data_IF_348607260781
#
_entry.id   IF_348607260781
#
_cell.length_a   1.000
_cell.length_b   1.000
_cell.length_c   1.000
_cell.angle_alpha   90.00
_cell.angle_beta   90.00
_cell.angle_gamma   90.00
#
_symmetry.space_group_name_H-M   'P 1'
#
loop_
_entity.id
_entity.type
_entity.pdbx_description
1 polymer ?
#
# COMPACT_ATOMS: atom_id res chain seq x y z
N UNK A 1 -2.03 60.29 17.22
CA UNK A 1 -2.05 61.89 16.76
C UNK A 1 -0.87 62.63 16.91
N UNK A 2 0.17 63.21 15.90
CA UNK A 2 1.14 63.38 16.61
C UNK A 2 1.01 65.25 16.74
N UNK A 3 1.03 65.90 17.63
CA UNK A 3 1.59 66.80 17.79
C UNK A 3 2.86 66.98 17.66
N UNK A 4 3.46 67.89 16.20
CA UNK A 4 4.85 68.50 15.90
C UNK A 4 4.05 69.73 15.31
N UNK A 5 4.55 70.89 16.16
CA UNK A 5 3.82 72.02 15.53
C UNK A 5 5.13 73.02 15.99
N UNK A 6 6.01 73.77 15.19
CA UNK A 6 6.06 74.95 15.44
C UNK A 6 5.85 76.37 13.91
N UNK A 7 5.31 77.23 14.42
CA UNK A 7 4.21 77.92 13.22
C UNK A 7 5.63 78.08 12.25
N UNK A 8 6.64 77.81 12.39
CA UNK A 8 7.83 78.42 11.38
C UNK A 8 8.12 77.84 9.78
N UNK A 9 7.72 78.67 9.02
CA UNK A 9 7.99 78.14 7.18
C UNK A 9 9.12 77.92 6.76
N UNK A 10 9.94 77.18 7.52
CA UNK A 10 11.28 76.37 7.13
C UNK A 10 10.86 75.84 6.46
N UNK A 11 9.89 74.26 6.87
CA UNK A 11 9.51 73.19 6.07
C UNK A 11 7.97 73.07 6.32
N UNK A 12 7.27 72.61 4.89
CA UNK A 12 6.11 72.53 4.63
C UNK A 12 5.75 71.43 5.18
N UNK A 13 6.30 70.64 5.31
CA UNK A 13 6.14 69.04 5.96
C UNK A 13 7.42 68.53 7.20
N UNK A 14 7.34 66.94 7.87
CA UNK A 14 7.78 66.74 8.57
C UNK A 14 8.17 65.37 7.85
N UNK A 15 9.50 65.21 8.39
CA UNK A 15 10.31 64.03 8.46
C UNK A 15 9.66 62.47 9.34
N UNK A 16 9.49 61.99 9.00
CA UNK A 16 8.79 60.95 10.06
C UNK A 16 9.63 59.40 9.65
N UNK A 17 9.77 58.98 10.52
CA UNK A 17 10.54 58.01 10.15
C UNK A 17 10.08 56.35 11.04
N UNK A 18 9.49 55.28 10.62
CA UNK A 18 9.54 54.20 11.34
C UNK A 18 10.02 53.32 12.36
N UNK A 19 10.75 52.90 13.30
CA UNK A 19 12.14 52.83 13.91
C UNK A 19 11.18 51.40 14.61
N UNK A 20 12.14 50.76 14.22
CA UNK A 20 12.37 49.25 15.33
C UNK A 20 13.22 48.71 16.38
N UNK A 21 12.75 48.21 16.93
CA UNK A 21 13.76 47.95 17.77
C UNK A 21 13.75 46.29 18.50
N UNK A 22 14.72 45.39 18.53
CA UNK A 22 14.77 44.12 19.30
C UNK A 22 16.48 43.98 19.59
N UNK A 23 16.32 44.87 20.18
CA UNK A 23 18.12 45.21 21.49
C UNK A 23 18.40 46.19 20.72
N UNK A 24 18.46 46.60 19.27
CA UNK A 24 19.01 47.94 18.91
C UNK A 24 17.83 48.62 18.03
N UNK A 25 18.31 50.18 18.45
CA UNK A 25 16.73 50.76 17.25
C UNK A 25 17.71 50.73 16.22
N UNK A 26 16.44 50.51 15.12
CA UNK A 26 17.13 50.60 13.76
C UNK A 26 15.65 51.49 12.99
N UNK A 27 16.43 52.41 12.00
CA UNK A 27 15.12 52.98 11.04
C UNK A 27 14.77 52.21 10.10
N UNK A 28 13.31 51.55 9.81
CA UNK A 28 13.04 50.60 9.50
C UNK A 28 12.40 51.12 8.02
N UNK A 29 12.29 52.67 8.45
CA UNK A 29 11.43 53.47 6.90
C UNK A 29 10.97 54.66 7.22
N UNK A 30 10.80 55.68 5.95
CA UNK A 30 11.21 57.08 5.89
C UNK A 30 10.16 57.84 5.42
N UNK A 31 9.07 58.87 5.67
CA UNK A 31 8.69 59.40 4.23
C UNK A 31 9.10 60.96 4.96
N UNK A 32 9.57 61.70 3.93
CA UNK A 32 9.73 63.18 4.23
C UNK A 32 8.66 63.85 3.22
N UNK A 33 7.70 63.56 3.29
CA UNK A 33 7.01 64.59 2.82
C UNK A 33 5.76 64.39 3.30
N UNK A 34 5.19 64.50 4.79
CA UNK A 34 4.50 64.26 5.29
C UNK A 34 3.78 65.27 5.77
N UNK A 35 2.41 65.77 5.59
CA UNK A 35 1.69 67.09 5.92
C UNK A 35 1.20 66.86 7.19
N UNK A 36 1.07 68.02 7.73
CA UNK A 36 0.60 68.21 9.15
C UNK A 36 -0.86 67.43 9.38
N UNK A 37 -1.54 67.10 10.20
CA UNK A 37 -3.03 66.40 10.37
C UNK A 37 -3.46 66.19 8.88
N UNK A 38 -2.27 65.10 8.25
CA UNK A 38 -3.01 64.11 6.93
C UNK A 38 -2.28 62.91 7.23
N UNK A 39 -3.18 61.94 6.76
CA UNK A 39 -2.94 60.54 6.92
C UNK A 39 -1.07 60.19 5.84
N UNK A 40 -0.05 59.82 6.49
CA UNK A 40 0.86 59.27 5.64
C UNK A 40 0.86 57.61 5.53
N UNK A 41 1.53 57.06 4.70
CA UNK A 41 2.14 55.99 4.24
C UNK A 41 3.61 55.95 4.85
N UNK A 42 4.37 55.51 5.31
CA UNK A 42 5.53 55.21 5.48
C UNK A 42 5.90 53.87 4.78
N UNK A 43 6.35 53.34 3.74
CA UNK A 43 6.97 51.99 3.44
C UNK A 43 8.53 51.66 3.89
N UNK A 44 8.05 49.95 4.47
CA UNK A 44 9.37 49.19 5.18
C UNK A 44 10.35 49.90 3.92
N UNK A 45 11.91 49.71 4.19
CA UNK A 45 13.01 49.49 3.56
C UNK A 45 13.78 48.73 3.41
N UNK A 46 13.47 47.47 4.36
CA UNK A 46 14.02 46.24 4.54
C UNK A 46 13.21 45.02 5.03
N UNK A 47 13.57 44.30 5.40
CA UNK A 47 12.77 42.75 6.23
C UNK A 47 13.09 42.47 7.64
N UNK A 48 12.24 42.03 8.60
CA UNK A 48 12.53 41.95 9.75
C UNK A 48 12.79 40.15 9.78
N UNK A 49 13.95 39.77 10.93
CA UNK A 49 14.20 38.22 10.94
C UNK A 49 12.80 37.88 12.36
N UNK A 50 12.72 36.97 12.46
CA UNK A 50 12.22 36.47 13.79
C UNK A 50 12.45 37.53 14.89
N UNK A 51 11.16 37.31 15.65
CA UNK A 51 11.51 37.91 16.84
C UNK A 51 10.24 38.92 17.66
N UNK A 52 10.54 39.88 18.18
CA UNK A 52 9.82 40.79 19.19
C UNK A 52 9.98 42.21 19.33
N UNK A 53 9.46 42.71 18.08
CA UNK A 53 10.26 43.98 18.03
C UNK A 53 9.08 45.54 18.75
N UNK A 54 9.38 46.17 19.41
CA UNK A 54 8.99 47.64 19.72
C UNK A 54 8.79 48.41 18.48
N UNK A 55 8.09 48.83 18.12
CA UNK A 55 7.48 49.87 16.83
C UNK A 55 7.12 51.28 17.44
N UNK A 56 7.90 51.98 16.70
CA UNK A 56 6.90 53.59 16.96
C UNK A 56 7.53 54.63 15.46
N UNK A 57 7.05 55.47 15.55
CA UNK A 57 7.13 56.68 14.34
C UNK A 57 7.81 57.64 15.19
N UNK A 58 8.89 57.90 14.71
CA UNK A 58 9.45 59.63 15.22
C UNK A 58 9.23 60.42 14.10
N UNK A 59 8.15 61.43 13.99
CA UNK A 59 8.24 62.95 13.24
C UNK A 59 9.23 64.12 13.66
N UNK A 60 9.74 64.64 12.88
CA UNK A 60 10.55 66.07 12.84
C UNK A 60 10.15 66.60 11.64
N UNK A 61 10.12 68.23 12.40
CA UNK A 61 10.04 69.29 11.65
C UNK A 61 11.46 69.63 10.94
N UNK A 62 12.49 69.02 11.76
CA UNK A 62 13.81 69.62 11.71
C UNK A 62 14.74 70.26 13.39
N UNK A 63 13.21 70.86 13.70
CA UNK A 63 13.28 71.46 15.17
C UNK A 63 12.78 71.00 16.27
N UNK A 64 11.61 70.51 16.15
CA UNK A 64 11.03 69.92 17.41
C UNK A 64 10.55 68.50 16.68
N UNK A 65 10.83 67.28 17.64
CA UNK A 65 10.88 66.13 16.84
C UNK A 65 9.47 65.51 18.36
N UNK A 66 8.39 64.60 17.82
CA UNK A 66 7.59 63.49 18.74
C UNK A 66 7.70 62.31 18.53
N UNK A 67 7.56 61.16 19.72
CA UNK A 67 7.39 59.86 19.42
C UNK A 67 5.84 59.52 19.02
N UNK A 68 5.37 58.18 18.36
CA UNK A 68 3.94 57.72 18.88
C UNK A 68 4.05 56.81 20.21
N UNK A 69 3.30 56.46 20.37
CA UNK A 69 2.90 55.39 21.17
C UNK A 69 4.19 54.30 20.56
N UNK A 70 4.91 53.52 21.71
CA UNK A 70 5.45 52.33 21.44
C UNK A 70 4.78 51.42 21.08
N UNK A 71 4.48 50.22 20.46
CA UNK A 71 3.78 49.16 20.63
C UNK A 71 4.32 47.90 20.22
N UNK A 72 4.60 46.71 20.41
CA UNK A 72 5.08 45.62 20.39
C UNK A 72 4.47 44.85 18.90
N UNK A 73 5.44 44.10 18.09
CA UNK A 73 4.48 43.61 17.02
C UNK A 73 5.67 41.96 17.30
N UNK A 74 5.21 41.24 17.18
CA UNK A 74 6.22 39.61 16.86
C UNK A 74 6.08 39.19 15.47
N UNK A 75 7.22 39.18 14.76
CA UNK A 75 7.34 38.05 13.68
C UNK A 75 7.71 36.93 14.08
N UNK A 76 7.15 36.02 13.48
CA UNK A 76 7.24 35.01 13.64
C UNK A 76 6.81 33.92 11.99
N UNK A 77 8.29 33.26 11.44
CA UNK A 77 8.15 32.52 10.46
C UNK A 77 7.34 31.13 10.95
N UNK A 78 6.60 30.71 10.11
CA UNK A 78 5.52 29.44 10.73
C UNK A 78 7.21 28.36 10.61
N UNK A 79 7.65 27.53 11.72
CA UNK A 79 8.56 26.30 11.88
C UNK A 79 7.90 25.25 10.87
N UNK A 80 8.59 24.65 9.89
CA UNK A 80 8.22 23.45 9.53
C UNK A 80 8.31 22.10 10.58
N UNK A 81 7.25 21.22 10.77
CA UNK A 81 7.02 20.09 11.48
C UNK A 81 8.26 19.42 11.54
N UNK A 82 8.47 18.33 12.05
CA UNK A 82 9.50 17.29 12.03
C UNK A 82 8.98 16.04 12.70
N UNK A 83 9.05 14.90 12.37
CA UNK A 83 9.06 13.84 12.84
C UNK A 83 10.42 12.64 13.21
N UNK A 84 10.31 12.70 14.36
CA UNK A 84 11.79 12.36 15.01
C UNK A 84 11.66 10.97 15.36
N UNK A 85 10.96 10.62 15.29
CA UNK A 85 10.94 8.92 15.80
C UNK A 85 9.77 8.11 14.85
N UNK A 86 9.84 6.68 14.35
CA UNK A 86 9.08 6.10 13.74
C UNK A 86 9.09 4.65 14.10
N UNK A 87 8.27 4.30 14.53
CA UNK A 87 8.56 2.92 15.27
C UNK A 87 8.70 1.43 14.10
N UNK A 88 9.72 0.90 15.01
CA UNK A 88 10.78 -0.21 14.10
C UNK A 88 9.45 -1.85 14.11
N UNK A 89 9.55 -2.30 13.31
CA UNK A 89 8.67 -3.16 12.83
C UNK A 89 9.44 -4.81 12.67
N UNK A 90 9.71 -5.67 14.00
CA UNK A 90 10.04 -6.79 13.06
C UNK A 90 9.62 -7.61 11.75
N UNK A 91 9.90 -8.54 10.78
CA UNK A 91 9.40 -9.06 10.29
C UNK A 91 8.14 -9.61 10.79
N UNK A 92 7.15 -10.00 9.28
CA UNK A 92 5.66 -9.99 9.60
C UNK A 92 5.73 -11.13 8.71
N UNK A 93 4.64 -11.84 8.91
CA UNK A 93 4.05 -12.74 7.90
C UNK A 93 2.87 -12.42 7.49
N UNK A 94 2.40 -12.55 6.13
CA UNK A 94 0.76 -12.55 5.96
C UNK A 94 0.17 -13.44 6.39
N UNK A 95 -1.37 -13.34 6.51
CA UNK A 95 -2.49 -14.00 7.01
C UNK A 95 -3.19 -15.21 5.59
N UNK A 96 -2.57 -16.24 5.60
CA UNK A 96 -3.33 -16.80 4.35
C UNK A 96 -4.81 -16.02 4.02
N UNK A 97 -5.14 -16.05 2.72
CA UNK A 97 -6.27 -15.47 1.95
C UNK A 97 -6.93 -14.54 2.81
N UNK A 98 -6.21 -13.76 3.84
CA UNK A 98 -6.99 -12.98 4.70
C UNK A 98 -6.14 -11.38 5.21
N UNK A 99 -6.91 -10.75 6.03
CA UNK A 99 -5.99 -9.32 5.65
C UNK A 99 -5.36 -9.43 7.49
N UNK A 100 -3.89 -8.76 7.49
CA UNK A 100 -3.15 -8.38 8.99
C UNK A 100 -3.44 -7.14 9.24
N UNK A 101 -3.83 -6.41 10.04
CA UNK A 101 -3.83 -5.48 10.80
C UNK A 101 -2.25 -4.76 11.59
N UNK A 102 -1.36 -4.16 10.65
CA UNK A 102 -0.26 -4.18 11.66
C UNK A 102 -0.45 -2.30 11.98
N UNK A 103 0.04 -2.64 13.25
CA UNK A 103 0.11 -0.78 13.91
C UNK A 103 1.51 -0.14 14.12
N UNK A 104 1.21 1.06 13.27
CA UNK A 104 2.70 2.01 13.80
C UNK A 104 2.33 3.00 14.40
N UNK A 105 3.48 3.73 15.61
CA UNK A 105 3.31 4.94 16.04
C UNK A 105 4.56 6.02 15.22
N UNK A 106 4.29 7.13 15.20
CA UNK A 106 5.63 7.98 15.08
C UNK A 106 5.43 9.31 16.15
N UNK A 107 6.40 9.77 16.41
CA UNK A 107 6.50 11.14 17.02
C UNK A 107 6.97 12.72 16.37
N UNK A 108 6.10 13.36 16.27
CA UNK A 108 6.24 14.52 15.82
C UNK A 108 5.85 16.04 16.60
N UNK A 109 6.43 16.79 16.20
CA UNK A 109 6.95 18.23 16.86
C UNK A 109 6.89 19.13 15.79
N UNK A 110 6.40 20.50 16.45
CA UNK A 110 6.28 21.54 15.55
C UNK A 110 7.74 22.85 16.75
N UNK A 111 8.14 23.64 15.77
CA UNK A 111 9.00 24.49 16.40
C UNK A 111 8.47 25.47 17.12
N UNK A 112 7.28 26.09 16.76
CA UNK A 112 6.21 26.85 17.31
C UNK A 112 4.82 26.24 18.45
N UNK A 113 5.48 24.77 18.74
CA UNK A 113 4.74 23.99 19.89
C UNK A 113 4.15 23.37 19.05
N UNK A 114 3.51 22.26 19.69
CA UNK A 114 2.96 20.90 19.69
C UNK A 114 1.85 21.20 18.84
N UNK A 115 1.08 22.59 19.41
CA UNK A 115 -0.64 22.80 19.39
C UNK A 115 -0.67 23.43 17.93
N UNK A 116 0.60 23.83 17.06
CA UNK A 116 0.59 23.78 15.71
C UNK A 116 0.08 22.95 14.61
N UNK A 117 0.37 21.62 14.95
CA UNK A 117 0.55 20.61 14.44
C UNK A 117 -0.91 20.42 13.83
N UNK A 118 -1.27 20.00 12.87
CA UNK A 118 -2.64 19.79 12.00
C UNK A 118 -3.18 17.59 12.40
N UNK A 119 -3.20 17.50 13.58
CA UNK A 119 -3.64 16.34 13.92
C UNK A 119 -4.45 15.76 12.59
N UNK A 120 -5.06 16.32 11.86
CA UNK A 120 -6.20 15.23 10.81
C UNK A 120 -5.24 15.26 9.32
N UNK A 121 -4.12 15.72 9.41
CA UNK A 121 -3.21 15.75 7.79
C UNK A 121 -2.21 14.49 8.96
N UNK A 122 -2.23 14.04 9.87
CA UNK A 122 -1.24 12.76 10.17
C UNK A 122 -1.45 11.61 9.06
N UNK A 123 -0.41 11.59 8.66
CA UNK A 123 -0.78 10.29 7.62
C UNK A 123 0.68 9.06 7.54
N UNK A 124 0.65 7.74 7.44
CA UNK A 124 1.35 6.84 7.18
C UNK A 124 0.98 6.01 5.96
N UNK A 125 1.99 5.93 5.43
CA UNK A 125 2.26 4.90 3.46
C UNK A 125 3.28 3.81 3.94
N UNK A 126 3.54 2.48 3.71
CA UNK A 126 4.19 1.90 3.14
C UNK A 126 4.36 1.51 1.70
N UNK A 127 5.45 1.54 1.29
CA UNK A 127 5.56 1.57 -0.12
C UNK A 127 6.59 0.60 -0.46
N UNK A 128 6.66 -0.30 -1.48
CA UNK A 128 7.26 -1.02 -2.20
C UNK A 128 7.82 -1.10 -3.79
N UNK A 129 8.86 -1.23 -4.11
CA UNK A 129 8.92 -1.00 -5.49
C UNK A 129 7.67 -2.34 -6.71
N UNK A 130 7.41 -1.89 -6.63
CA UNK A 130 6.36 -2.84 -8.23
C UNK A 130 5.37 -3.08 -7.24
N UNK A 131 4.86 -3.20 -6.19
CA UNK A 131 3.78 -2.87 -5.08
C UNK A 131 2.54 -1.57 -4.96
N UNK A 132 1.53 -1.88 -4.74
CA UNK A 132 0.37 -0.96 -4.58
C UNK A 132 1.13 -0.45 -3.02
N UNK A 133 0.82 1.12 -3.27
CA UNK A 133 0.98 1.70 -1.78
C UNK A 133 -0.35 1.05 -0.84
N UNK A 134 0.45 1.11 0.28
CA UNK A 134 -0.64 0.82 1.75
C UNK A 134 -0.55 2.49 2.26
N UNK A 135 -1.44 2.93 2.35
CA UNK A 135 -1.86 4.18 2.86
C UNK A 135 -2.96 4.25 4.14
N UNK A 136 -2.82 4.78 5.23
CA UNK A 136 -3.66 5.18 6.05
C UNK A 136 -3.67 6.94 6.26
N UNK A 137 -4.35 7.48 6.24
CA UNK A 137 -5.00 8.69 6.11
C UNK A 137 -6.01 9.12 7.51
N UNK A 138 -5.84 8.15 8.75
CA UNK A 138 -7.21 8.35 9.65
C UNK A 138 -5.64 8.21 10.78
N UNK A 139 -4.33 8.32 11.17
CA UNK A 139 -3.30 8.45 12.02
C UNK A 139 -4.18 9.05 13.28
N UNK A 140 -4.46 8.53 14.47
CA UNK A 140 -4.78 9.05 15.90
C UNK A 140 -3.40 9.90 16.86
N UNK A 141 -3.75 11.01 17.11
CA UNK A 141 -2.89 11.23 18.77
C UNK A 141 -3.15 10.52 19.25
N UNK A 142 -2.38 9.61 20.53
CA UNK A 142 -2.67 8.81 21.64
C UNK A 142 -1.92 9.28 22.85
N UNK A 143 -1.12 9.98 22.33
CA UNK A 143 -0.73 11.18 23.57
C UNK A 143 0.37 11.85 23.37
N UNK A 144 1.26 12.81 24.18
CA UNK A 144 1.97 13.71 24.50
C UNK A 144 3.35 13.61 25.44
N UNK A 145 4.26 14.20 24.62
CA UNK A 145 5.63 13.96 25.40
C UNK A 145 6.38 15.34 24.66
N UNK A 146 6.55 15.99 26.48
CA UNK A 146 7.33 17.20 25.78
C UNK A 146 6.75 17.58 24.41
N UNK A 147 7.16 18.45 23.79
CA UNK A 147 6.95 19.50 22.46
C UNK A 147 6.40 18.44 21.11
N UNK A 148 6.69 16.74 21.35
CA UNK A 148 5.83 15.60 21.02
C UNK A 148 4.67 15.44 20.95
N UNK A 149 4.04 15.17 20.15
CA UNK A 149 2.36 14.23 19.39
C UNK A 149 2.72 12.90 19.08
N UNK A 150 2.56 11.86 19.96
CA UNK A 150 2.43 10.18 19.63
C UNK A 150 1.32 10.22 18.86
N UNK A 151 1.45 9.33 17.51
CA UNK A 151 0.57 9.37 16.51
C UNK A 151 0.63 7.74 16.39
N UNK A 152 -0.47 7.07 16.42
CA UNK A 152 -0.76 5.40 15.95
C UNK A 152 -1.75 5.49 14.89
N UNK A 153 -0.97 4.63 14.15
CA UNK A 153 -1.77 4.09 12.46
C UNK A 153 -1.88 2.93 12.41
N UNK A 154 -2.94 2.50 11.72
CA UNK A 154 -3.18 0.81 11.72
C UNK A 154 -3.36 1.14 10.17
N UNK A 155 -2.25 0.30 9.32
CA UNK A 155 -2.03 -0.31 7.93
C UNK A 155 -2.61 -1.59 7.91
N UNK A 156 -3.47 -2.27 6.75
CA UNK A 156 -4.13 -3.60 6.52
C UNK A 156 -3.18 -4.03 5.24
N UNK A 157 -2.27 -4.84 5.59
CA UNK A 157 -1.63 -5.93 4.92
C UNK A 157 -2.13 -6.97 4.22
N UNK A 158 -2.40 -7.25 3.03
CA UNK A 158 -3.03 -8.15 2.13
C UNK A 158 -2.23 -9.47 2.08
N UNK A 159 -2.74 -10.40 2.26
CA UNK A 159 -2.34 -11.79 1.82
C UNK A 159 -1.88 -11.90 0.73
N UNK A 160 -1.84 -11.05 -0.23
CA UNK A 160 -0.96 -11.05 -1.77
C UNK A 160 -0.01 -9.74 -1.55
N UNK A 161 -0.16 -8.91 -0.71
CA UNK A 161 1.42 -8.22 -0.40
C UNK A 161 2.54 -8.63 -0.36
N UNK A 162 3.54 -8.57 -1.54
CA UNK A 162 4.77 -8.87 -1.80
C UNK A 162 5.69 -8.96 -1.02
N UNK A 163 6.49 -10.17 -1.15
CA UNK A 163 7.49 -10.69 0.43
C UNK A 163 8.74 -9.36 0.07
N UNK A 164 9.80 -9.28 0.92
CA UNK A 164 10.61 -8.08 0.94
C UNK A 164 10.72 -7.02 1.66
N UNK A 165 11.52 -6.02 1.84
CA UNK A 165 11.05 -4.68 2.40
C UNK A 165 10.58 -3.71 2.19
N UNK A 166 9.17 -3.27 2.81
CA UNK A 166 8.76 -2.51 2.75
C UNK A 166 8.98 -0.77 3.31
N UNK A 167 9.39 0.27 2.44
CA UNK A 167 9.29 1.18 3.60
C UNK A 167 8.50 1.76 3.95
N UNK A 168 8.35 2.60 5.16
CA UNK A 168 7.48 3.05 5.79
C UNK A 168 7.71 4.58 6.17
N UNK A 169 6.34 5.36 5.65
CA UNK A 169 6.70 6.81 5.08
C UNK A 169 5.35 7.37 6.36
N UNK A 170 6.10 8.27 7.01
CA UNK A 170 5.28 8.86 7.89
C UNK A 170 5.47 10.57 7.94
N UNK A 171 4.07 10.98 7.95
CA UNK A 171 3.83 12.16 7.25
C UNK A 171 3.04 13.12 8.22
N UNK A 172 3.40 14.47 8.45
CA UNK A 172 2.32 15.46 8.82
C UNK A 172 2.34 16.83 8.60
N UNK A 173 1.56 17.78 9.11
CA UNK A 173 1.18 19.53 8.40
C UNK A 173 0.95 20.34 9.71
N UNK A 174 1.42 20.88 9.58
CA UNK A 174 0.97 22.52 10.88
C UNK A 174 -0.02 22.74 10.30
N UNK A 175 -0.51 23.99 11.01
CA UNK A 175 -2.08 24.07 10.77
C UNK A 175 -2.18 25.21 9.70
N UNK A 176 -0.69 25.91 9.36
CA UNK A 176 -0.44 26.45 8.09
C UNK A 176 0.03 25.71 6.40
N UNK A 177 -0.23 24.28 6.90
CA UNK A 177 0.02 23.63 5.85
C UNK A 177 1.62 23.43 5.40
N UNK A 178 2.69 23.59 6.56
CA UNK A 178 3.87 23.12 6.04
C UNK A 178 4.02 21.53 6.21
N UNK A 179 4.99 21.37 5.78
CA UNK A 179 4.75 19.32 5.59
C UNK A 179 5.79 19.08 5.67
N UNK A 180 6.11 17.83 6.85
CA UNK A 180 7.44 16.89 6.94
C UNK A 180 6.92 15.75 6.73
N UNK A 181 8.11 14.98 6.73
CA UNK A 181 7.91 13.29 6.36
C UNK A 181 8.94 12.69 6.81
N UNK A 182 8.94 11.51 7.00
CA UNK A 182 10.51 10.87 7.44
C UNK A 182 9.99 9.21 7.20
N UNK A 183 11.18 8.71 6.28
CA UNK A 183 11.13 7.59 5.27
C UNK A 183 11.94 6.84 5.81
N UNK A 184 12.78 6.84 6.96
CA UNK A 184 13.94 6.25 7.05
C UNK A 184 13.78 4.97 7.57
N UNK A 185 12.78 4.20 7.96
CA UNK A 185 12.70 2.98 8.59
C UNK A 185 11.91 2.16 7.50
N UNK A 186 12.04 0.68 7.64
CA UNK A 186 11.88 -0.03 6.71
C UNK A 186 11.12 -1.47 7.22
N UNK A 187 10.48 -2.28 7.00
CA UNK A 187 10.16 -3.81 7.67
C UNK A 187 9.65 -4.69 6.64
N UNK A 188 10.16 -6.21 6.93
CA UNK A 188 10.12 -6.74 6.36
C UNK A 188 8.48 -7.99 6.01
N UNK A 189 7.94 -7.96 4.83
CA UNK A 189 7.07 -9.14 4.85
C UNK A 189 7.74 -10.27 4.00
N UNK A 190 7.31 -11.18 5.02
CA UNK A 190 8.11 -12.92 4.98
C UNK A 190 7.47 -13.30 3.65
N UNK A 191 7.93 -14.04 3.14
CA UNK A 191 7.27 -14.85 2.16
C UNK A 191 6.33 -16.03 2.43
N UNK A 192 5.35 -16.52 1.81
CA UNK A 192 4.37 -17.73 2.15
C UNK A 192 3.96 -18.04 1.13
N UNK A 193 4.40 -19.49 0.95
CA UNK A 193 3.62 -20.28 0.06
C UNK A 193 2.47 -21.39 0.45
N UNK A 194 0.90 -20.75 -0.39
CA UNK A 194 0.13 -21.13 0.44
C UNK A 194 -0.65 -20.97 -0.90
N UNK A 195 -1.76 -22.52 -0.87
CA UNK A 195 -3.26 -22.24 -1.79
C UNK A 195 -4.43 -23.04 -1.68
N UNK A 196 -5.37 -22.63 -1.97
CA UNK A 196 -6.90 -23.46 -1.75
C UNK A 196 -6.82 -23.68 -2.89
N UNK A 197 -7.70 -25.07 -3.11
CA UNK A 197 -8.01 -26.08 -4.45
C UNK A 197 -9.50 -26.01 -4.45
N UNK A 198 -10.28 -26.01 -5.21
CA UNK A 198 -11.52 -26.50 -5.78
C UNK A 198 -11.95 -27.40 -7.23
N UNK A 199 -12.54 -28.18 -7.19
CA UNK A 199 -13.30 -28.55 -6.24
C UNK A 199 -12.66 -29.71 -5.44
N UNK A 200 -12.92 -30.43 -4.39
CA UNK A 200 -11.90 -31.25 -3.70
C UNK A 200 -11.87 -33.15 -4.04
N UNK A 201 -12.76 -32.77 -5.22
CA UNK A 201 -12.83 -34.31 -6.18
C UNK A 201 -13.06 -33.69 -7.93
N UNK A 202 -12.59 -35.08 -8.46
CA UNK A 202 -13.19 -34.49 -9.90
C UNK A 202 -13.91 -35.80 -10.26
N UNK A 203 -14.59 -35.57 -11.21
CA UNK A 203 -15.94 -36.59 -11.86
C UNK A 203 -15.87 -36.34 -13.17
N UNK A 204 -16.45 -37.61 -13.63
CA UNK A 204 -16.41 -37.91 -15.22
C UNK A 204 -18.08 -38.90 -15.46
N UNK A 205 -18.90 -38.02 -16.40
CA UNK A 205 -20.06 -38.69 -16.86
C UNK A 205 -20.02 -40.23 -16.84
N UNK A 206 -21.18 -40.95 -17.19
CA UNK A 206 -20.99 -42.41 -17.77
C UNK A 206 -20.38 -42.69 -18.68
N UNK A 207 -19.48 -42.57 -19.12
CA UNK A 207 -18.33 -43.51 -19.92
C UNK A 207 -19.07 -44.85 -20.32
N UNK A 208 -18.90 -44.98 -21.91
CA UNK A 208 -18.61 -46.81 -22.57
C UNK A 208 -17.08 -46.72 -22.48
N UNK A 209 -16.88 -48.19 -22.13
CA UNK A 209 -15.29 -48.57 -22.91
C UNK A 209 -14.76 -48.28 -24.48
N UNK A 210 -13.85 -47.99 -24.41
CA UNK A 210 -12.93 -47.38 -25.60
C UNK A 210 -13.45 -45.76 -25.65
N UNK A 211 -14.12 -45.13 -25.23
CA UNK A 211 -14.03 -43.56 -25.23
C UNK A 211 -12.82 -42.92 -25.47
N UNK A 212 -13.00 -42.17 -25.92
CA UNK A 212 -11.93 -41.18 -25.54
C UNK A 212 -11.96 -39.78 -25.72
N UNK A 213 -10.77 -39.26 -24.76
CA UNK A 213 -10.86 -37.22 -24.78
C UNK A 213 -12.01 -37.15 -24.08
N UNK A 214 -12.11 -37.68 -22.88
CA UNK A 214 -13.37 -36.88 -22.36
C UNK A 214 -13.62 -35.91 -20.56
N UNK A 215 -13.69 -35.35 -20.75
CA UNK A 215 -13.44 -34.01 -20.19
C UNK A 215 -13.78 -34.07 -18.75
N UNK A 216 -13.47 -34.01 -17.38
CA UNK A 216 -14.10 -33.95 -16.33
C UNK A 216 -15.74 -33.32 -16.13
N UNK A 217 -16.63 -33.74 -15.63
CA UNK A 217 -17.67 -33.03 -15.44
C UNK A 217 -17.42 -31.76 -14.53
N UNK A 218 -16.79 -31.51 -13.65
CA UNK A 218 -16.69 -31.16 -12.55
C UNK A 218 -15.55 -29.56 -12.79
N UNK A 219 -14.66 -29.61 -13.68
CA UNK A 219 -13.92 -28.74 -14.71
C UNK A 219 -14.26 -27.17 -14.41
N UNK A 220 -13.51 -25.95 -14.19
CA UNK A 220 -12.31 -26.09 -14.04
C UNK A 220 -11.97 -26.71 -12.61
N UNK A 221 -11.01 -27.44 -12.20
CA UNK A 221 -10.12 -27.80 -10.59
C UNK A 221 -9.29 -26.40 -10.76
N UNK A 222 -9.83 -25.07 -9.56
CA UNK A 222 -9.19 -23.67 -9.42
C UNK A 222 -8.34 -23.99 -8.46
N UNK A 223 -7.07 -24.04 -8.81
CA UNK A 223 -6.10 -23.14 -7.81
C UNK A 223 -6.40 -21.66 -7.49
N UNK A 224 -6.14 -21.57 -6.12
CA UNK A 224 -6.36 -19.52 -5.48
C UNK A 224 -4.85 -19.69 -4.72
N UNK A 225 -4.36 -18.79 -5.22
CA UNK A 225 -2.95 -18.27 -4.44
C UNK A 225 -3.53 -17.56 -3.27
N UNK A 226 -3.11 -18.42 -1.66
CA UNK A 226 -3.55 -17.82 -0.63
C UNK A 226 -2.53 -16.89 0.30
N UNK A 227 -1.07 -17.30 -0.42
CA UNK A 227 -0.22 -16.38 -0.16
C UNK A 227 0.59 -15.07 -1.39
N UNK A 228 1.22 -15.26 -0.37
CA UNK A 228 2.13 -14.03 -1.73
C UNK A 228 3.34 -14.39 -2.48
N UNK A 229 4.01 -15.62 -2.75
CA UNK A 229 4.61 -15.70 -3.24
C UNK A 229 4.64 -16.75 -4.42
N UNK A 230 4.66 -15.48 -5.87
CA UNK A 230 4.30 -15.86 -6.87
C UNK A 230 5.08 -17.37 -7.12
N UNK A 231 3.91 -18.23 -8.26
CA UNK A 231 4.07 -19.88 -8.21
C UNK A 231 4.69 -19.89 -10.18
N UNK A 232 6.06 -19.73 -10.36
CA UNK A 232 5.94 -19.40 -11.89
C UNK A 232 5.87 -21.05 -12.21
N UNK A 233 6.10 -20.76 -13.68
CA UNK A 233 6.03 -22.11 -14.49
C UNK A 233 6.54 -23.17 -13.69
N UNK A 234 6.57 -24.21 -13.79
CA UNK A 234 6.83 -25.69 -13.56
C UNK A 234 6.72 -25.84 -11.98
N UNK A 235 6.46 -24.54 -11.22
CA UNK A 235 6.29 -24.86 -9.70
C UNK A 235 4.73 -25.12 -9.12
N UNK A 236 4.36 -25.68 -10.72
CA UNK A 236 2.94 -26.43 -10.21
C UNK A 236 2.99 -28.07 -11.15
N UNK A 237 2.79 -29.12 -9.85
CA UNK A 237 3.05 -30.83 -10.30
C UNK A 237 1.65 -31.26 -9.35
N UNK A 238 1.39 -32.16 -10.47
CA UNK A 238 0.23 -32.94 -10.44
C UNK A 238 1.14 -34.39 -10.44
N UNK A 239 0.36 -35.17 -9.08
CA UNK A 239 0.84 -36.53 -9.29
C UNK A 239 -0.21 -37.24 -9.02
N UNK A 240 -0.39 -38.45 -9.85
CA UNK A 240 -1.63 -39.19 -10.25
C UNK A 240 -1.23 -40.63 -9.59
N UNK A 241 -2.87 -41.36 -9.49
CA UNK A 241 -2.60 -42.31 -8.96
C UNK A 241 -3.58 -43.48 -9.84
N UNK A 242 -3.44 -44.82 -10.31
CA UNK A 242 -4.00 -45.41 -11.04
C UNK A 242 -5.55 -45.43 -10.20
N UNK A 243 -7.17 -45.46 -10.68
CA UNK A 243 -8.37 -45.40 -10.26
C UNK A 243 -8.52 -46.94 -10.03
N UNK A 244 -8.80 -47.76 -9.02
CA UNK A 244 -9.27 -49.15 -8.76
C UNK A 244 -10.61 -48.96 -9.04
N UNK A 245 -11.01 -50.43 -9.40
CA UNK A 245 -12.65 -51.13 -9.86
C UNK A 245 -13.08 -50.99 -8.36
N UNK A 246 -14.06 -50.71 -8.24
CA UNK A 246 -15.14 -51.11 -6.64
C UNK A 246 -15.22 -52.33 -6.73
N UNK A 247 -16.00 -53.13 -7.50
CA UNK A 247 -16.34 -54.21 -7.82
C UNK A 247 -15.25 -55.36 -8.00
N UNK A 248 -14.41 -55.03 -9.47
CA UNK A 248 -13.89 -56.15 -9.82
C UNK A 248 -12.59 -55.82 -9.15
N UNK A 249 -12.09 -55.34 -7.98
CA UNK A 249 -10.52 -54.79 -7.45
C UNK A 249 -9.60 -54.94 -8.50
N UNK A 250 -9.24 -56.18 -8.87
CA UNK A 250 -7.97 -56.15 -9.50
C UNK A 250 -8.03 -55.21 -10.94
N UNK A 251 -8.87 -54.42 -11.13
CA UNK A 251 -9.10 -54.21 -12.63
C UNK A 251 -8.74 -52.61 -12.04
N UNK A 252 -8.00 -52.19 -13.05
CA UNK A 252 -7.36 -50.46 -12.81
C UNK A 252 -7.87 -49.34 -14.48
N UNK A 253 -8.09 -48.00 -14.06
CA UNK A 253 -8.07 -47.60 -15.60
C UNK A 253 -6.36 -46.72 -14.78
N UNK A 254 -5.82 -46.77 -15.93
CA UNK A 254 -4.08 -45.93 -15.33
C UNK A 254 -4.40 -44.64 -15.40
N UNK A 255 -3.26 -44.11 -14.13
CA UNK A 255 -2.78 -42.75 -14.61
C UNK A 255 -2.55 -42.32 -16.20
N UNK A 256 -1.78 -42.76 -16.52
CA UNK A 256 -1.30 -42.76 -17.98
C UNK A 256 -2.17 -42.44 -19.07
N UNK A 257 -3.72 -43.17 -18.60
CA UNK A 257 -5.02 -42.55 -19.26
C UNK A 257 -5.28 -41.13 -19.33
N UNK A 258 -4.87 -40.62 -18.25
CA UNK A 258 -5.15 -39.22 -17.87
C UNK A 258 -4.45 -37.76 -17.92
N UNK A 259 -4.75 -36.86 -18.56
CA UNK A 259 -3.63 -35.55 -18.65
C UNK A 259 -4.39 -34.59 -18.10
N UNK A 260 -3.35 -33.51 -17.85
CA UNK A 260 -4.23 -32.05 -17.33
C UNK A 260 -3.32 -30.87 -17.70
N UNK A 261 -4.35 -29.99 -18.11
CA UNK A 261 -3.50 -28.75 -18.91
C UNK A 261 -4.26 -27.65 -18.24
N UNK A 262 -3.79 -26.08 -18.19
CA UNK A 262 -4.40 -25.15 -18.01
C UNK A 262 -5.13 -24.49 -18.71
N UNK A 263 -4.75 -25.22 -20.60
CA UNK A 263 -5.86 -24.61 -20.88
C UNK A 263 -7.33 -25.96 -21.52
N UNK A 264 -7.90 -24.86 -21.62
CA UNK A 264 -9.36 -25.69 -21.48
C UNK A 264 -10.00 -25.62 -23.70
N UNK A 265 -10.54 -26.91 -23.54
CA UNK A 265 -10.76 -27.12 -25.34
C UNK A 265 -12.00 -27.15 -25.49
N UNK A 266 -13.15 -27.14 -24.41
CA UNK A 266 -14.51 -26.47 -24.15
C UNK A 266 -14.94 -27.65 -23.27
N UNK A 267 -15.47 -27.60 -21.76
CA UNK A 267 -16.43 -28.09 -21.42
C UNK A 267 -17.05 -29.05 -21.27
N UNK A 268 -17.34 -29.33 -23.33
CA UNK A 268 -18.50 -30.27 -23.45
C UNK A 268 -17.17 -31.07 -24.56
N UNK A 269 -16.57 -30.87 -24.72
CA UNK A 269 -15.89 -31.34 -25.54
C UNK A 269 -15.40 -32.51 -25.93
N UNK A 270 -15.38 -33.23 -26.85
CA UNK A 270 -14.89 -34.75 -27.51
C UNK A 270 -14.02 -34.90 -28.86
N UNK A 271 -12.90 -36.26 -28.32
CA UNK A 271 -12.66 -36.25 -29.66
C UNK A 271 -11.08 -35.32 -29.43
N UNK A 272 -10.44 -34.83 -30.60
CA UNK A 272 -9.51 -33.72 -30.87
C UNK A 272 -10.04 -32.46 -30.60
N UNK A 273 -11.02 -31.70 -29.86
CA UNK A 273 -11.26 -30.26 -29.90
C UNK A 273 -10.98 -29.95 -28.40
N UNK A 274 -10.67 -31.68 -27.01
CA UNK A 274 -10.23 -31.22 -26.21
C UNK A 274 -8.72 -30.60 -26.00
N UNK A 275 -8.36 -29.80 -25.84
CA UNK A 275 -7.41 -29.34 -26.00
C UNK A 275 -6.59 -29.97 -24.58
N UNK A 276 -7.01 -29.86 -23.40
CA UNK A 276 -6.47 -30.44 -22.43
C UNK A 276 -6.08 -32.00 -22.18
N UNK A 277 -7.08 -32.57 -23.53
CA UNK A 277 -6.12 -34.48 -23.15
C UNK A 277 -4.97 -34.01 -24.45
N UNK A 278 -4.58 -32.93 -24.68
CA UNK A 278 -3.21 -33.08 -25.14
C UNK A 278 -2.48 -32.13 -24.32
N UNK A 279 -2.41 -32.42 -23.03
CA UNK A 279 -2.09 -31.43 -21.72
C UNK A 279 -0.65 -32.47 -21.44
N UNK A 280 -0.33 -32.51 -19.92
CA UNK A 280 0.53 -33.02 -19.28
C UNK A 280 0.13 -35.05 -19.17
N UNK A 281 0.58 -35.91 -19.42
CA UNK A 281 0.22 -37.01 -19.37
C UNK A 281 0.95 -37.05 -17.58
N UNK A 282 -0.52 -38.11 -17.09
CA UNK A 282 -0.06 -38.30 -15.26
C UNK A 282 0.29 -39.70 -15.37
N UNK A 283 1.50 -39.83 -14.60
CA UNK A 283 2.11 -41.32 -14.44
C UNK A 283 1.44 -41.36 -12.78
N UNK A 284 1.88 -42.98 -12.54
CA UNK A 284 1.28 -43.43 -11.21
C UNK A 284 2.34 -42.96 -9.99
N UNK A 285 2.06 -42.48 -9.32
CA UNK A 285 3.00 -42.22 -8.12
C UNK A 285 3.94 -41.35 -8.50
N UNK A 286 3.86 -40.33 -9.22
CA UNK A 286 5.18 -39.72 -10.53
C UNK A 286 4.53 -38.16 -10.28
N UNK A 287 5.48 -37.38 -9.90
CA UNK A 287 4.96 -35.80 -9.88
C UNK A 287 5.59 -35.36 -11.34
N UNK A 288 4.34 -34.81 -11.60
CA UNK A 288 4.43 -34.12 -13.31
C UNK A 288 4.31 -32.70 -13.62
N UNK A 289 5.48 -31.94 -13.44
CA UNK A 289 5.38 -30.48 -13.77
C UNK A 289 4.42 -30.10 -15.11
N UNK A 290 3.75 -29.08 -14.13
CA UNK A 290 2.50 -28.33 -15.29
C UNK A 290 3.86 -27.11 -15.99
N UNK A 291 4.27 -27.38 -17.25
CA UNK A 291 4.83 -26.23 -17.44
C UNK A 291 4.18 -24.61 -18.17
N UNK A 292 2.91 -24.52 -18.10
CA UNK A 292 2.60 -23.27 -18.86
C UNK A 292 1.59 -22.83 -17.94
N UNK A 293 1.63 -23.69 -16.63
CA UNK A 293 0.83 -23.11 -15.25
C UNK A 293 1.25 -22.08 -14.25
N UNK A 294 0.65 -21.63 -14.22
CA UNK A 294 1.22 -20.17 -13.37
C UNK A 294 0.15 -19.48 -12.57
N UNK A 295 0.70 -19.64 -11.13
CA UNK A 295 -0.29 -19.13 -9.95
C UNK A 295 0.48 -17.76 -8.83
N UNK A 296 0.24 -16.86 -9.96
CA UNK A 296 0.78 -15.51 -8.94
C UNK A 296 -0.32 -15.38 -7.84
N UNK A 297 0.89 -14.80 -7.13
CA UNK A 297 -0.08 -13.77 -6.02
C UNK A 297 -0.51 -12.69 -6.12
N UNK A 298 -1.99 -12.51 -6.22
CA UNK A 298 -3.37 -11.75 -6.15
C UNK A 298 -4.06 -12.21 -5.83
N UNK A 299 -5.21 -11.35 -6.19
CA UNK A 299 -6.61 -11.16 -5.34
C UNK A 299 -7.49 -12.44 -5.72
N UNK A 300 -7.66 -13.42 -5.47
CA UNK A 300 -8.56 -14.45 -5.49
C UNK A 300 -10.28 -14.22 -5.76
N UNK A 301 -10.65 -12.99 -5.17
CA UNK A 301 -11.69 -12.79 -5.20
C UNK A 301 -12.46 -12.08 -6.66
N UNK A 302 -10.98 -11.63 -7.26
CA UNK A 302 -11.11 -10.95 -8.86
C UNK A 302 -11.06 -12.33 -9.83
N UNK A 303 -12.44 -12.75 -10.36
CA UNK A 303 -12.76 -13.72 -11.15
C UNK A 303 -12.00 -13.03 -12.89
N UNK A 304 -10.54 -12.26 -13.08
CA UNK A 304 -9.80 -12.10 -13.95
C UNK A 304 -9.07 -13.14 -14.99
N UNK A 305 -8.49 -14.24 -14.21
CA UNK A 305 -7.95 -15.33 -15.25
C UNK A 305 -6.39 -14.62 -15.53
N UNK A 306 -6.13 -13.92 -14.72
CA UNK A 306 -4.50 -13.10 -15.10
C UNK A 306 -4.30 -13.01 -13.84
N UNK A 307 -2.69 -12.82 -14.16
CA UNK A 307 -1.78 -12.43 -12.88
C UNK A 307 -2.77 -11.89 -11.26
N UNK A 308 -3.54 -10.55 -12.25
CA UNK A 308 -3.75 -9.96 -10.31
C UNK A 308 -4.84 -10.72 -9.65
N UNK A 309 -5.66 -11.68 -10.28
CA UNK A 309 -6.48 -12.71 -10.07
C UNK A 309 -5.65 -13.67 -8.98
N UNK A 310 -4.35 -14.02 -9.07
CA UNK A 310 -4.28 -15.43 -8.22
C UNK A 310 -4.52 -16.33 -8.27
N UNK A 311 -5.52 -16.30 -9.48
CA UNK A 311 -6.46 -17.97 -9.60
C UNK A 311 -5.34 -18.80 -11.01
N UNK A 312 -5.67 -19.65 -10.85
CA UNK A 312 -5.18 -20.42 -11.88
C UNK A 312 -6.07 -22.13 -12.25
N UNK A 313 -6.54 -22.16 -13.46
CA UNK A 313 -7.34 -23.12 -14.28
C UNK A 313 -7.17 -24.54 -14.51
N UNK A 314 -6.70 -25.68 -14.01
CA UNK A 314 -6.24 -27.11 -14.14
C UNK A 314 -7.84 -27.49 -14.85
N UNK A 315 -7.91 -27.97 -16.01
CA UNK A 315 -8.45 -28.96 -16.91
C UNK A 315 -7.72 -30.65 -16.97
N UNK A 316 -8.99 -31.35 -16.61
CA UNK A 316 -8.50 -32.79 -16.58
C UNK A 316 -9.45 -33.77 -17.67
N UNK A 317 -8.67 -34.59 -18.22
CA UNK A 317 -9.06 -35.41 -19.48
C UNK A 317 -8.82 -37.04 -19.06
N UNK A 318 -9.85 -38.06 -18.91
CA UNK A 318 -9.55 -38.99 -19.55
C UNK A 318 -9.47 -39.33 -21.14
N UNK A 319 -8.03 -39.85 -21.50
CA UNK A 319 -7.39 -39.48 -22.89
C UNK A 319 -8.42 -40.86 -23.40
N UNK A 320 -8.04 -41.99 -22.44
CA UNK A 320 -9.00 -43.32 -23.10
C UNK A 320 -9.50 -44.37 -22.04
N UNK A 321 -10.89 -44.55 -22.08
CA UNK A 321 -11.35 -45.96 -20.89
C UNK A 321 -11.18 -47.26 -22.03
N UNK A 322 -10.01 -48.17 -20.92
CA UNK A 322 -9.85 -49.35 -21.29
C UNK A 322 -11.14 -50.10 -22.13
N UNK A 323 -10.89 -50.90 -23.03
CA UNK A 323 -11.55 -52.00 -23.04
C UNK A 323 -11.92 -53.02 -22.70
N UNK A 324 -10.40 -53.46 -21.98
CA UNK A 324 -10.26 -54.81 -21.40
C UNK A 324 -10.89 -54.71 -19.85
N UNK A 325 -11.26 -53.91 -19.33
CA UNK A 325 -11.96 -53.89 -17.73
C UNK A 325 -13.53 -53.76 -18.23
N UNK A 326 -14.32 -54.04 -16.68
CA UNK A 326 -15.71 -54.24 -16.71
C UNK A 326 -16.37 -53.23 -16.12
N UNK A 327 -17.63 -53.05 -16.73
CA UNK A 327 -18.29 -51.71 -16.78
C UNK A 327 -18.77 -51.70 -15.16
N UNK A 328 -18.35 -50.77 -14.31
CA UNK A 328 -18.19 -50.50 -13.17
C UNK A 328 -17.54 -48.88 -12.64
N UNK A 329 -18.14 -48.38 -11.12
CA UNK A 329 -17.23 -47.07 -10.73
C UNK A 329 -15.47 -47.91 -11.01
N UNK A 330 -14.57 -46.78 -10.70
CA UNK A 330 -13.34 -46.55 -10.54
C UNK A 330 -13.00 -45.18 -9.96
N UNK A 331 -12.17 -45.44 -8.98
CA UNK A 331 -12.21 -44.12 -8.07
C UNK A 331 -10.23 -44.44 -7.22
N UNK A 332 -10.06 -43.34 -6.06
CA UNK A 332 -9.08 -43.53 -5.41
C UNK A 332 -9.56 -43.51 -4.09
N UNK A 333 -10.88 -44.05 -3.55
CA UNK A 333 -11.33 -44.61 -2.17
C UNK A 333 -10.91 -45.89 -1.63
N UNK A 334 -10.17 -46.43 -2.35
CA UNK A 334 -10.10 -48.05 -2.00
C UNK A 334 -8.62 -48.11 -1.33
N UNK A 335 -8.57 -49.00 -0.86
CA UNK A 335 -7.11 -49.17 -0.34
C UNK A 335 -6.24 -50.11 -1.24
N UNK A 336 -5.07 -49.26 -1.30
CA UNK A 336 -3.86 -49.44 -2.48
C UNK A 336 -4.13 -48.31 -3.40
N UNK A 337 -4.91 -47.58 -3.45
CA UNK A 337 -4.39 -46.33 -4.38
C UNK A 337 -4.78 -44.77 -3.48
N UNK A 338 -4.51 -43.97 -3.99
CA UNK A 338 -4.52 -42.77 -3.11
C UNK A 338 -4.95 -41.82 -4.05
N UNK A 339 -5.46 -40.58 -3.06
CA UNK A 339 -6.03 -39.25 -4.12
C UNK A 339 -4.87 -38.74 -4.74
N UNK A 340 -5.12 -38.19 -5.61
CA UNK A 340 -4.24 -37.43 -5.90
C UNK A 340 -3.76 -36.28 -6.10
N UNK A 341 -2.50 -35.54 -5.97
CA UNK A 341 -2.28 -34.75 -5.25
C UNK A 341 -1.33 -33.29 -6.04
N UNK A 342 -1.66 -32.46 -5.95
CA UNK A 342 -1.36 -31.04 -6.73
C UNK A 342 -0.37 -30.36 -5.41
N UNK A 343 0.88 -30.23 -5.62
CA UNK A 343 1.59 -29.11 -5.27
C UNK A 343 1.84 -28.14 -6.14
N UNK A 344 2.42 -27.28 -5.23
CA UNK A 344 3.32 -25.96 -5.51
C UNK A 344 4.33 -25.59 -4.50
N UNK A 345 5.63 -24.95 -5.09
CA UNK A 345 6.80 -25.14 -4.43
C UNK A 345 7.38 -23.09 -5.16
#
# INVERSE_FOLDING_TARGET
>A
MFNVTDDMIAQPYLNCTLWMNNGTDAAFGTNNTVFNATKAIISANSSLNDGNYLWWTNCSDGVQSNLSEIRNISIATNGVPSITFVSNLSAVSIIEGGVRQINFSFLASDPDGRGDLDNTSAQLRISRLGEADRTNTSCTPVGTFENNINYSCSINLWYYDGAGFWTINASIRDTQSLYSENNSMQFMVLETTAFAIGPTALTWATLELGNTNRTATNDPMTLNNTGNKDIVTTGITVTGYDLRGLTTTTEFIRATNFSVSNVNGSSSCSGVTCLECNGTIMFNNTAETLPNAILSAGNFSLNYQNDTSGQENLFFCLMTVPLEISRQTYDTSQEQTASWVITIN
#
